data_IF_499499153951
#
_entry.id   IF_499499153951
#
_cell.length_a   1.000
_cell.length_b   1.000
_cell.length_c   1.000
_cell.angle_alpha   90.00
_cell.angle_beta   90.00
_cell.angle_gamma   90.00
#
_symmetry.space_group_name_H-M   'P 1'
#
loop_
_entity.id
_entity.type
_entity.pdbx_description
1 polymer ?
#
# COMPACT_ATOMS: atom_id res chain seq x y z
N UNK A 1 8.69 17.73 -25.26
CA UNK A 1 7.83 17.37 -24.43
C UNK A 1 8.51 16.15 -23.63
N UNK A 2 9.29 16.12 -22.79
CA UNK A 2 10.08 14.63 -22.08
C UNK A 2 8.98 13.64 -21.35
N UNK A 3 9.60 12.43 -22.51
CA UNK A 3 8.33 11.58 -22.87
C UNK A 3 8.50 10.64 -21.37
N UNK A 4 9.87 10.76 -20.49
CA UNK A 4 9.95 10.24 -19.87
C UNK A 4 9.27 10.43 -18.09
N UNK A 5 8.94 11.91 -18.00
CA UNK A 5 7.83 11.82 -16.62
C UNK A 5 6.37 10.95 -16.85
N UNK A 6 6.10 11.27 -18.66
CA UNK A 6 4.90 10.81 -18.48
C UNK A 6 4.96 9.21 -18.44
N UNK A 7 5.74 8.56 -18.87
CA UNK A 7 5.85 7.16 -18.68
C UNK A 7 6.40 6.30 -17.10
N UNK A 8 6.73 7.15 -16.56
CA UNK A 8 7.19 6.45 -15.50
C UNK A 8 5.39 7.37 -14.44
N UNK A 9 5.00 8.29 -14.79
CA UNK A 9 3.33 8.29 -14.20
C UNK A 9 3.08 7.25 -14.45
N UNK A 10 2.69 6.66 -16.22
CA UNK A 10 1.89 5.35 -16.25
C UNK A 10 2.35 4.51 -15.83
N UNK A 11 3.38 4.00 -15.50
CA UNK A 11 4.02 2.98 -14.82
C UNK A 11 3.48 2.53 -13.40
N UNK A 12 3.93 3.98 -12.97
CA UNK A 12 3.62 3.90 -11.05
C UNK A 12 2.08 3.95 -11.31
N UNK A 13 1.03 4.55 -11.52
CA UNK A 13 -0.30 3.75 -11.66
C UNK A 13 -0.84 2.68 -12.30
N UNK A 14 0.01 1.87 -13.03
CA UNK A 14 -0.06 0.03 -13.32
C UNK A 14 0.08 -0.41 -11.80
N UNK A 15 1.42 0.30 -11.60
CA UNK A 15 2.07 -0.65 -10.28
C UNK A 15 1.13 -0.63 -9.34
N UNK A 16 0.19 0.39 -8.45
CA UNK A 16 -0.56 0.95 -8.09
C UNK A 16 -1.86 -0.28 -8.08
N UNK A 17 -2.55 -0.17 -9.15
CA UNK A 17 -3.18 -1.41 -9.45
C UNK A 17 -3.18 -3.01 -9.26
N UNK A 18 -2.01 -3.04 -9.32
CA UNK A 18 -1.35 -4.53 -9.55
C UNK A 18 -1.11 -4.60 -8.39
N UNK A 19 -0.85 -3.63 -7.11
CA UNK A 19 -0.41 -4.18 -5.35
C UNK A 19 -2.19 -4.13 -5.11
N UNK A 20 -3.42 -3.60 -5.28
CA UNK A 20 -4.70 -4.02 -5.52
C UNK A 20 -4.95 -4.82 -5.38
N UNK A 21 -4.64 -5.64 -7.11
CA UNK A 21 -5.11 -6.60 -7.64
C UNK A 21 -4.46 -7.99 -6.65
N UNK A 22 -3.29 -7.61 -6.48
CA UNK A 22 -2.30 -8.95 -5.67
C UNK A 22 -2.81 -8.80 -4.61
N UNK A 23 -2.80 -7.78 -3.86
CA UNK A 23 -3.49 -7.76 -2.04
C UNK A 23 -5.30 -8.10 -2.26
N UNK A 24 -5.55 -7.92 -2.84
CA UNK A 24 -6.79 -8.53 -2.74
C UNK A 24 -6.83 -10.51 -3.44
N UNK A 25 -6.42 -10.40 -4.12
CA UNK A 25 -6.52 -11.85 -4.46
C UNK A 25 -5.66 -12.99 -4.22
N UNK A 26 -4.70 -12.13 -3.22
CA UNK A 26 -3.96 -13.06 -1.98
C UNK A 26 -4.41 -13.14 -1.24
N UNK A 27 -5.70 -12.11 -0.28
CA UNK A 27 -6.63 -12.80 0.71
C UNK A 27 -7.31 -13.80 0.28
N UNK A 28 -7.80 -13.89 -0.89
CA UNK A 28 -9.07 -14.94 -1.35
C UNK A 28 -8.04 -16.12 -1.51
N UNK A 29 -6.90 -16.20 -1.91
CA UNK A 29 -6.27 -17.39 -1.99
C UNK A 29 -5.83 -17.87 -0.89
N UNK A 30 -5.51 -17.38 0.05
CA UNK A 30 -5.65 -17.59 1.34
C UNK A 30 -6.78 -18.15 1.90
N UNK A 31 -7.53 -17.31 1.94
CA UNK A 31 -8.95 -18.21 2.36
C UNK A 31 -9.95 -19.49 1.23
N UNK A 32 -9.04 -19.42 0.28
CA UNK A 32 -9.43 -20.90 -0.40
C UNK A 32 -8.65 -22.02 -0.30
N UNK A 33 -7.68 -21.66 0.84
CA UNK A 33 -6.33 -22.63 1.20
C UNK A 33 -5.70 -22.79 -0.06
N UNK A 34 -5.33 -22.01 -1.16
CA UNK A 34 -4.18 -21.87 -1.97
C UNK A 34 -3.26 -21.08 -1.47
N UNK A 35 -2.51 -21.86 -0.49
CA UNK A 35 -1.41 -20.52 0.10
C UNK A 35 0.16 -20.95 -0.70
N UNK A 36 0.52 -21.40 -1.85
CA UNK A 36 1.12 -21.13 -2.56
C UNK A 36 0.81 -19.91 -3.20
N UNK A 37 -0.14 -20.02 -4.14
CA UNK A 37 -0.80 -18.95 -4.99
C UNK A 37 -0.57 -17.55 -3.81
N UNK A 38 -0.91 -17.49 -2.87
CA UNK A 38 -1.13 -16.19 -1.82
C UNK A 38 0.29 -16.02 -1.62
N UNK A 39 0.97 -16.71 -1.30
CA UNK A 39 2.57 -16.37 -1.27
C UNK A 39 2.94 -15.27 -2.82
N UNK A 40 2.93 -16.42 -3.66
CA UNK A 40 3.41 -15.52 -4.90
C UNK A 40 2.62 -13.83 -5.36
N UNK A 41 1.44 -14.03 -4.70
CA UNK A 41 1.12 -12.97 -4.66
C UNK A 41 1.48 -11.84 -3.85
N UNK A 42 1.70 -12.04 -2.27
CA UNK A 42 2.13 -10.68 -1.78
C UNK A 42 3.69 -11.27 -2.27
N UNK A 43 4.48 -11.38 -2.61
CA UNK A 43 5.68 -11.62 -3.71
C UNK A 43 5.91 -10.61 -4.73
N UNK A 44 4.49 -10.94 -5.27
CA UNK A 44 4.15 -9.52 -6.39
C UNK A 44 3.48 -8.29 -5.83
N UNK A 45 2.59 -7.92 -4.87
CA UNK A 45 2.90 -6.90 -4.03
C UNK A 45 3.91 -6.34 -3.60
N UNK A 46 5.04 -7.40 -3.01
CA UNK A 46 6.09 -6.45 -2.47
C UNK A 46 6.86 -5.60 -3.47
N UNK A 47 7.28 -5.87 -5.01
CA UNK A 47 8.05 -5.41 -5.59
C UNK A 47 7.01 -3.99 -6.30
N UNK A 48 5.59 -4.63 -6.15
CA UNK A 48 4.68 -3.32 -7.10
C UNK A 48 5.24 -2.35 -5.84
N UNK A 49 5.12 -2.32 -4.52
CA UNK A 49 5.66 -1.51 -3.51
C UNK A 49 6.98 -0.95 -3.67
N UNK A 50 7.68 -1.40 -4.15
CA UNK A 50 9.33 -0.74 -4.55
C UNK A 50 9.43 -0.20 -5.75
N UNK A 51 8.73 -0.46 -6.17
CA UNK A 51 8.67 0.33 -7.57
C UNK A 51 7.12 1.57 -7.49
N UNK A 52 6.32 1.57 -6.60
CA UNK A 52 6.02 2.77 -6.35
C UNK A 52 6.42 3.76 -5.80
N UNK A 53 7.42 2.84 -4.81
CA UNK A 53 8.13 4.19 -3.76
C UNK A 53 9.05 5.14 -4.62
N UNK A 54 9.73 3.94 -5.66
CA UNK A 54 10.91 4.42 -6.30
C UNK A 54 10.36 5.16 -7.76
N UNK A 55 9.44 5.16 -7.76
CA UNK A 55 9.32 6.38 -9.27
C UNK A 55 8.08 7.25 -8.72
N UNK A 56 7.56 7.55 -7.46
CA UNK A 56 7.03 8.40 -6.84
C UNK A 56 8.11 9.76 -5.84
N UNK A 57 9.32 8.56 -5.82
CA UNK A 57 10.51 9.42 -5.45
C UNK A 57 11.03 10.43 -6.88
N UNK A 58 10.92 9.44 -7.59
CA UNK A 58 11.85 10.07 -8.92
C UNK A 58 10.98 11.47 -9.62
N UNK A 59 9.32 11.24 -9.29
CA UNK A 59 8.29 12.36 -10.15
C UNK A 59 8.14 13.67 -8.98
N UNK A 60 8.35 13.23 -7.63
CA UNK A 60 8.32 14.00 -6.20
C UNK A 60 9.42 15.26 -5.19
N UNK A 61 10.37 13.99 -6.01
CA UNK A 61 11.39 14.51 -4.95
C UNK A 61 12.07 16.37 -5.38
N UNK A 62 12.13 17.13 -6.41
CA UNK A 62 11.76 18.48 -6.59
C UNK A 62 10.89 19.19 -6.12
N UNK A 63 9.08 18.39 -5.72
CA UNK A 63 8.66 19.66 -5.02
C UNK A 63 8.44 19.08 -3.55
N UNK A 64 9.58 18.50 -2.90
CA UNK A 64 9.07 18.38 -1.79
C UNK A 64 10.37 16.87 -1.39
N UNK A 65 11.36 17.11 -0.78
CA UNK A 65 12.31 16.01 -1.05
C UNK A 65 12.40 15.20 0.63
N UNK A 66 12.02 15.56 1.87
CA UNK A 66 12.12 14.76 2.50
C UNK A 66 10.76 13.98 2.43
N UNK A 67 9.59 14.76 1.82
CA UNK A 67 8.44 13.57 2.37
C UNK A 67 8.39 12.08 1.00
N UNK A 68 8.98 12.98 -0.14
CA UNK A 68 9.26 11.69 -1.44
C UNK A 68 9.88 10.81 -0.62
N UNK A 69 11.17 10.94 -0.12
CA UNK A 69 12.04 9.97 0.47
C UNK A 69 11.49 9.06 1.43
N UNK A 70 10.42 10.05 2.43
CA UNK A 70 9.87 8.93 3.43
C UNK A 70 8.90 8.04 3.06
N UNK A 71 8.48 8.49 2.00
CA UNK A 71 7.33 8.13 0.89
C UNK A 71 7.71 6.56 0.86
N UNK A 72 9.32 6.74 0.05
CA UNK A 72 9.88 5.33 -0.73
C UNK A 72 10.42 4.42 0.53
N UNK A 73 11.00 5.31 1.62
CA UNK A 73 11.62 4.52 2.40
C UNK A 73 10.16 3.76 3.20
N UNK A 74 9.06 4.41 3.42
CA UNK A 74 7.71 3.49 3.93
C UNK A 74 7.65 2.61 3.03
N UNK A 75 7.53 2.53 1.75
CA UNK A 75 7.46 1.64 0.99
C UNK A 75 8.28 0.66 0.51
N UNK A 76 9.17 1.01 0.92
CA UNK A 76 10.05 -0.04 1.45
C UNK A 76 9.93 -0.90 2.31
N UNK A 77 10.12 -0.42 3.49
CA UNK A 77 9.80 -0.67 5.03
C UNK A 77 8.29 -1.62 5.07
N UNK A 78 7.34 -1.41 4.06
CA UNK A 78 6.05 -2.29 3.80
C UNK A 78 6.30 -3.21 2.83
N UNK A 79 6.83 -3.51 2.14
CA UNK A 79 7.25 -4.36 1.07
C UNK A 79 8.15 -5.32 1.87
N UNK A 80 9.00 -4.68 2.91
CA UNK A 80 9.84 -5.96 3.69
C UNK A 80 9.12 -6.64 4.65
N UNK A 81 7.82 -5.99 5.49
CA UNK A 81 7.37 -6.77 6.26
C UNK A 81 6.01 -7.74 5.84
N UNK A 82 5.79 -7.24 4.34
CA UNK A 82 5.00 -7.81 3.35
C UNK A 82 5.51 -9.34 3.08
N UNK A 83 6.60 -9.46 2.84
CA UNK A 83 8.06 -10.76 2.51
C UNK A 83 7.85 -11.55 4.04
N UNK A 84 8.15 -10.61 4.73
CA UNK A 84 8.02 -11.24 6.62
C UNK A 84 7.27 -12.10 6.41
N UNK A 85 5.91 -11.63 6.32
CA UNK A 85 4.87 -11.89 6.37
C UNK A 85 4.68 -13.01 5.68
N UNK A 86 4.96 -13.27 4.44
CA UNK A 86 4.81 -14.37 3.75
C UNK A 86 5.85 -15.30 3.97
N UNK A 87 6.80 -15.40 4.59
CA UNK A 87 7.34 -16.62 5.25
C UNK A 87 7.14 -17.33 6.30
N UNK A 88 6.45 -16.92 6.94
CA UNK A 88 5.21 -18.56 7.69
C UNK A 88 4.49 -19.09 6.94
N UNK A 89 3.63 -18.42 5.76
CA UNK A 89 2.99 -18.83 4.67
C UNK A 89 3.62 -19.73 3.90
N UNK A 90 4.79 -19.72 3.10
CA UNK A 90 5.41 -20.23 2.78
C UNK A 90 6.04 -21.29 3.69
N UNK A 91 6.47 -21.49 4.76
CA UNK A 91 7.01 -22.53 5.60
C UNK A 91 5.71 -23.44 5.77
N UNK A 92 4.31 -23.22 6.16
CA UNK A 92 3.24 -23.74 5.72
C UNK A 92 2.98 -24.87 4.55
N UNK A 93 3.53 -23.86 3.50
CA UNK A 93 3.22 -24.77 2.41
C UNK A 93 4.19 -25.74 1.36
N UNK A 94 5.82 -25.62 2.47
CA UNK A 94 6.65 -26.36 2.32
C UNK A 94 6.23 -27.47 3.51
N UNK A 95 5.38 -27.86 4.30
CA UNK A 95 4.97 -28.83 5.34
C UNK A 95 5.10 -28.33 6.83
N UNK A 96 5.51 -27.20 7.02
CA UNK A 96 5.60 -26.39 8.35
C UNK A 96 4.73 -26.60 9.00
N UNK A 97 4.35 -26.21 10.20
CA UNK A 97 2.78 -26.02 11.31
C UNK A 97 2.16 -25.33 10.62
N UNK A 98 1.06 -25.25 10.76
CA UNK A 98 -0.14 -24.07 10.73
C UNK A 98 -0.41 -23.24 11.56
N UNK A 99 0.31 -23.40 12.82
CA UNK A 99 -0.01 -22.39 13.84
C UNK A 99 1.02 -21.44 13.39
N UNK A 100 1.79 -21.13 12.50
CA UNK A 100 2.76 -20.11 12.05
C UNK A 100 1.84 -18.82 11.27
N UNK A 101 0.27 -19.10 10.80
CA UNK A 101 -0.17 -18.74 10.68
C UNK A 101 -0.38 -16.94 11.50
N UNK A 102 -0.08 -17.36 12.88
CA UNK A 102 -0.36 -16.50 13.29
C UNK A 102 0.60 -15.32 13.29
N UNK A 103 1.72 -15.64 12.77
CA UNK A 103 3.10 -14.20 12.56
C UNK A 103 2.63 -13.58 11.21
N UNK A 104 1.92 -14.57 10.46
CA UNK A 104 1.18 -13.75 9.10
C UNK A 104 0.39 -12.39 9.20
N UNK A 105 -0.67 -12.74 10.33
CA UNK A 105 -1.57 -12.27 10.57
C UNK A 105 -0.85 -10.83 11.75
N UNK A 106 0.36 -10.64 11.95
CA UNK A 106 1.27 -9.97 13.19
C UNK A 106 1.62 -8.97 12.40
N UNK A 107 1.94 -9.56 11.02
CA UNK A 107 3.08 -8.85 9.62
C UNK A 107 2.07 -8.16 9.05
N UNK A 108 0.76 -8.66 8.87
CA UNK A 108 0.02 -8.18 7.86
C UNK A 108 -0.49 -6.96 9.07
N UNK A 109 -0.78 -6.62 10.35
CA UNK A 109 -1.11 -5.52 10.81
C UNK A 109 -0.10 -4.61 10.81
N UNK A 110 0.85 -5.06 10.98
CA UNK A 110 1.95 -3.98 11.28
C UNK A 110 2.76 -3.29 9.98
N UNK A 111 2.74 -4.22 8.88
CA UNK A 111 2.85 -3.63 7.54
C UNK A 111 1.83 -2.88 6.56
N UNK A 112 1.01 -3.82 6.03
CA UNK A 112 -0.61 -3.58 5.35
C UNK A 112 -1.67 -2.81 6.37
N UNK A 113 -1.02 -3.02 7.31
CA UNK A 113 -2.37 -2.06 8.66
C UNK A 113 -1.36 -0.63 8.60
N UNK A 114 -0.13 -0.64 9.91
CA UNK A 114 0.27 0.53 10.18
C UNK A 114 1.06 1.48 9.62
N UNK A 115 1.96 0.67 8.68
CA UNK A 115 3.16 0.98 7.92
C UNK A 115 1.98 1.87 6.33
N UNK A 116 1.07 1.56 5.57
CA UNK A 116 0.46 1.25 4.76
C UNK A 116 -0.19 2.96 4.69
N UNK A 117 -0.44 2.95 5.98
CA UNK A 117 -1.49 4.42 6.56
C UNK A 117 -0.75 5.18 6.73
N UNK A 118 0.70 5.38 7.46
CA UNK A 118 1.41 6.71 7.80
C UNK A 118 1.70 6.94 6.00
N UNK A 119 2.50 5.79 5.57
CA UNK A 119 2.98 6.09 3.76
C UNK A 119 1.41 6.72 2.99
N UNK A 120 0.13 6.57 3.01
CA UNK A 120 -0.60 7.06 2.31
C UNK A 120 -0.61 8.45 2.97
N UNK A 121 -1.02 8.93 4.11
CA UNK A 121 -0.64 10.36 5.33
C UNK A 121 0.01 11.19 4.44
N UNK A 122 1.69 10.55 4.40
CA UNK A 122 2.89 11.70 4.00
C UNK A 122 2.34 11.71 2.67
N UNK A 123 2.12 10.59 1.39
CA UNK A 123 1.93 10.69 -0.04
C UNK A 123 0.81 12.42 0.18
N UNK A 124 -0.28 12.01 0.51
CA UNK A 124 -1.99 12.74 0.46
C UNK A 124 -0.70 14.43 0.88
N UNK A 125 -0.06 14.45 1.80
CA UNK A 125 -0.09 15.67 2.14
C UNK A 125 1.22 16.33 1.42
N UNK A 126 2.28 15.47 0.70
CA UNK A 126 3.11 15.98 -0.17
C UNK A 126 1.98 16.49 -1.31
N UNK A 127 1.04 15.86 -2.00
CA UNK A 127 0.31 16.13 -2.88
C UNK A 127 -0.42 17.30 -2.75
N UNK A 128 -1.10 17.95 -1.45
CA UNK A 128 -1.86 18.55 -1.07
C UNK A 128 -0.81 20.22 -1.50
N UNK A 129 0.43 19.56 -0.86
CA UNK A 129 1.58 20.88 -1.23
C UNK A 129 1.92 21.26 -2.56
N UNK A 130 2.37 20.01 -3.08
CA UNK A 130 2.88 19.87 -4.40
C UNK A 130 2.00 20.57 -5.28
N UNK A 131 0.22 20.26 -5.35
CA UNK A 131 -0.44 20.33 -6.27
C UNK A 131 -0.43 19.75 -7.52
N UNK A 132 0.44 18.59 -7.00
CA UNK A 132 0.63 17.44 -8.51
C UNK A 132 -0.47 16.94 -9.46
N UNK A 133 -1.85 17.09 -8.53
CA UNK A 133 -3.14 16.24 -8.64
C UNK A 133 -4.25 17.19 -8.59
N UNK A 134 -5.77 17.14 -8.54
CA UNK A 134 -6.81 17.26 -8.19
C UNK A 134 -6.97 17.46 -6.56
N UNK A 135 -7.07 18.73 -5.91
CA UNK A 135 -6.61 18.95 -4.46
C UNK A 135 -7.69 17.83 -3.88
N UNK A 136 -9.20 17.74 -4.38
CA UNK A 136 -9.96 16.43 -3.64
C UNK A 136 -9.24 15.04 -3.88
N UNK A 137 -8.34 14.32 -4.29
CA UNK A 137 -7.78 13.39 -4.30
C UNK A 137 -6.66 13.58 -3.39
N UNK A 138 -6.20 14.56 -3.47
CA UNK A 138 -5.00 15.04 -2.49
C UNK A 138 -5.49 14.81 -0.92
N UNK A 139 -6.07 15.68 -0.46
CA UNK A 139 -7.00 15.51 0.46
C UNK A 139 -7.45 14.01 1.26
N UNK A 140 -8.36 13.19 -0.11
CA UNK A 140 -8.45 12.46 0.24
C UNK A 140 -7.53 11.02 1.15
N UNK A 141 -6.42 11.17 0.00
CA UNK A 141 -5.31 10.44 0.44
C UNK A 141 -5.27 10.62 1.86
N UNK A 142 -4.44 12.20 2.43
CA UNK A 142 -4.23 12.98 3.79
C UNK A 142 -5.54 12.39 4.76
N UNK A 143 -6.51 12.57 4.93
CA UNK A 143 -7.54 12.05 5.88
C UNK A 143 -7.80 10.69 5.59
N UNK A 144 -7.93 9.96 4.33
CA UNK A 144 -7.84 8.58 4.86
C UNK A 144 -6.76 7.83 5.28
N UNK A 145 -5.52 8.25 5.31
CA UNK A 145 -4.13 7.38 6.10
C UNK A 145 -4.69 7.96 7.45
N UNK A 146 -4.99 9.32 7.90
CA UNK A 146 -5.02 9.07 9.00
C UNK A 146 -6.45 8.59 9.56
N UNK A 147 -7.08 8.25 9.04
CA UNK A 147 -8.32 7.16 9.65
C UNK A 147 -8.22 6.00 9.86
N UNK A 148 -7.23 5.44 8.80
CA UNK A 148 -7.36 3.75 8.77
C UNK A 148 -5.86 3.79 9.72
N UNK A 149 -5.23 4.93 10.32
CA UNK A 149 -4.45 4.96 10.94
C UNK A 149 -4.77 4.77 12.59
N UNK A 150 -5.86 5.80 12.76
CA UNK A 150 -6.18 5.37 13.90
C UNK A 150 -7.28 3.92 14.06
N UNK A 151 -8.01 3.53 13.38
CA UNK A 151 -8.44 1.95 13.41
C UNK A 151 -7.58 0.83 13.62
N UNK A 152 -6.03 1.18 12.56
CA UNK A 152 -5.14 0.17 12.90
C UNK A 152 -4.30 0.43 14.26
N UNK A 153 -4.28 1.74 14.98
CA UNK A 153 -4.05 1.52 16.07
C UNK A 153 -5.23 1.21 17.18
N UNK A 154 -6.66 1.07 16.96
CA UNK A 154 -7.34 0.83 17.33
C UNK A 154 -7.47 -0.94 17.51
N UNK A 155 -6.94 -1.49 16.85
CA UNK A 155 -6.87 -2.80 16.20
C UNK A 155 -5.69 -3.07 17.26
N UNK A 156 -4.38 -2.89 16.99
CA UNK A 156 -3.16 -3.41 18.08
C UNK A 156 -3.31 -3.28 19.18
N UNK A 157 -4.60 -2.39 19.87
CA UNK A 157 -4.94 -1.92 21.45
C UNK A 157 -6.46 -2.79 21.74
N UNK A 158 -6.36 -3.71 20.70
CA UNK A 158 -7.46 -4.78 20.92
C UNK A 158 -8.73 -3.72 21.24
N UNK A 159 -9.43 -2.74 20.97
CA UNK A 159 -10.22 -1.96 21.46
C UNK A 159 -11.68 -2.37 19.95
N UNK A 160 -11.06 -2.58 19.32
CA UNK A 160 -11.96 -3.19 18.10
C UNK A 160 -10.96 -4.41 17.24
N UNK A 161 -11.95 -5.22 16.76
CA UNK A 161 -11.83 -6.21 16.20
C UNK A 161 -10.48 -6.85 15.38
N UNK A 162 -9.76 -7.42 14.87
CA UNK A 162 -8.47 -7.45 13.79
C UNK A 162 -9.43 -7.65 12.50
N UNK A 163 -9.24 -6.65 11.48
CA UNK A 163 -9.95 -6.86 10.02
C UNK A 163 -11.95 -7.16 9.98
N UNK A 164 -12.05 -6.52 11.07
CA UNK A 164 -13.48 -6.41 11.47
C UNK A 164 -14.30 -5.55 10.63
N UNK A 165 -15.63 -5.26 10.23
CA UNK A 165 -16.31 -4.51 9.72
C UNK A 165 -16.21 -2.75 9.82
N UNK A 166 -15.61 -2.43 10.86
CA UNK A 166 -15.24 -1.06 11.60
C UNK A 166 -13.84 -0.89 10.75
N UNK A 167 -12.85 -1.83 10.67
CA UNK A 167 -11.83 -1.77 10.27
C UNK A 167 -11.51 -1.57 8.87
N UNK A 168 -12.60 -2.45 8.16
CA UNK A 168 -12.91 -2.27 6.33
C UNK A 168 -13.79 -0.78 6.06
N UNK A 169 -14.47 -0.08 6.94
CA UNK A 169 -14.93 0.89 6.60
C UNK A 169 -13.93 2.11 6.79
N UNK A 170 -13.21 1.96 7.61
CA UNK A 170 -11.90 3.19 7.73
C UNK A 170 -11.26 2.56 6.75
N UNK A 171 -10.90 1.79 6.19
CA UNK A 171 -10.07 1.57 5.42
C UNK A 171 -10.17 1.52 3.53
N UNK A 172 -11.48 1.82 3.45
CA UNK A 172 -12.38 1.94 2.72
C UNK A 172 -11.87 3.82 1.77
N UNK A 173 -11.69 4.93 2.68
CA UNK A 173 -11.32 5.79 2.18
C UNK A 173 -9.69 5.96 1.32
N UNK A 174 -9.00 5.14 1.86
CA UNK A 174 -7.83 4.70 1.27
C UNK A 174 -7.81 4.02 0.06
N UNK A 175 -8.81 3.10 -0.26
CA UNK A 175 -9.09 2.45 -1.14
C UNK A 175 -9.43 3.00 -2.23
N UNK A 176 -10.26 4.05 -2.05
CA UNK A 176 -10.87 4.93 -2.90
C UNK A 176 -9.94 5.77 -3.55
N UNK A 177 -9.07 6.34 -2.64
CA UNK A 177 -7.79 7.24 -2.98
C UNK A 177 -6.73 6.47 -3.83
N UNK A 178 -6.42 5.18 -3.37
CA UNK A 178 -5.55 4.70 -4.06
C UNK A 178 -5.52 4.12 -5.58
N UNK A 179 -6.42 3.21 -5.74
CA UNK A 179 -7.65 3.37 -7.27
C UNK A 179 -7.84 4.73 -7.99
N UNK A 180 -8.42 5.94 -7.69
CA UNK A 180 -8.27 7.03 -8.16
C UNK A 180 -6.88 7.77 -8.40
N UNK A 181 -5.98 7.63 -7.37
CA UNK A 181 -4.76 7.72 -7.59
C UNK A 181 -4.00 7.12 -8.87
N UNK A 182 -4.02 5.85 -8.58
CA UNK A 182 -3.51 4.89 -10.15
C UNK A 182 -4.11 5.43 -11.24
N UNK A 183 -5.70 5.46 -11.74
CA UNK A 183 -6.25 6.16 -12.40
C UNK A 183 -5.88 7.14 -13.15
N UNK A 184 -5.69 8.25 -12.27
CA UNK A 184 -5.07 9.35 -12.69
C UNK A 184 -3.79 9.45 -13.13
N UNK A 185 -3.28 8.82 -12.46
CA UNK A 185 -1.47 8.73 -12.29
C UNK A 185 -1.23 8.32 -14.38
N UNK A 186 -1.96 6.84 -14.55
CA UNK A 186 -2.15 6.89 -15.83
C UNK A 186 -2.52 7.64 -17.24
N UNK A 187 -4.05 7.94 -16.91
CA UNK A 187 -4.52 8.75 -17.43
C UNK A 187 -4.40 9.94 -17.74
N UNK A 188 -3.48 10.66 -17.02
CA UNK A 188 -3.33 12.62 -16.49
C UNK A 188 -1.87 12.33 -16.56
N UNK A 189 -1.44 11.82 -15.58
CA UNK A 189 0.03 12.02 -14.95
C UNK A 189 -0.16 12.88 -14.12
N UNK A 190 0.85 13.77 -13.65
CA UNK A 190 1.32 14.41 -12.64
C UNK A 190 1.03 15.87 -13.43
N UNK A 191 0.34 16.64 -12.39
CA UNK A 191 0.29 18.17 -13.37
C UNK A 191 1.88 18.92 -13.10
N UNK A 192 2.35 19.04 -14.22
CA UNK A 192 3.71 19.76 -14.43
C UNK A 192 3.14 21.34 -13.48
#
# INVERSE_FOLDING_TARGET
MDRTPRMYARIAGVLYLTTHVTSVTAVISYGGGSIRLGVLLEFLLALGCLGTGLLLWLLLRERGPARAAGFLMLRTLEAAVILAGALPMLAIALGGSPRLTGLHTAAFLLGQGLVISVNTMILGWLLIESRAVPRPLAVLGATGGAIVLASNLAQLFALIPLNGAIAGLCAAPVFVFEVWFAIHLIVRGLRC
#
